data_IF_459540121481
#
_entry.id   IF_459540121481
#
_cell.length_a   1.000
_cell.length_b   1.000
_cell.length_c   1.000
_cell.angle_alpha   90.00
_cell.angle_beta   90.00
_cell.angle_gamma   90.00
#
_symmetry.space_group_name_H-M   'P 1'
#
loop_
_entity.id
_entity.type
_entity.pdbx_description
1 polymer ?
#
# COMPACT_ATOMS: atom_id res chain seq x y z
N UNK A 1 5.42 1.59 20.47
CA UNK A 1 5.67 0.79 19.70
C UNK A 1 4.89 1.29 18.75
N UNK A 2 6.21 1.68 17.38
CA UNK A 2 6.16 1.95 15.84
C UNK A 2 5.68 0.85 15.32
N UNK A 3 4.49 0.70 14.17
CA UNK A 3 4.67 -0.57 13.33
C UNK A 3 4.28 0.25 11.82
N UNK A 4 5.49 -0.36 10.94
CA UNK A 4 5.17 -0.39 9.46
C UNK A 4 4.66 -1.27 9.05
N UNK A 5 2.82 -1.38 8.06
CA UNK A 5 2.14 -2.24 7.94
C UNK A 5 2.32 -2.02 6.45
N UNK A 6 2.57 -2.90 5.50
CA UNK A 6 2.53 -2.81 4.20
C UNK A 6 1.55 -3.75 4.10
N UNK A 7 0.50 -3.20 2.69
CA UNK A 7 -0.45 -4.36 2.15
C UNK A 7 -0.15 -4.12 0.75
N UNK A 8 0.17 -5.75 -0.21
CA UNK A 8 0.70 -5.73 -1.89
C UNK A 8 -0.67 -6.81 -2.22
N UNK A 9 -1.83 -6.69 -1.87
CA UNK A 9 -2.81 -7.45 -2.57
C UNK A 9 -3.97 -7.20 -3.45
N UNK A 10 -4.31 -7.87 -4.64
CA UNK A 10 -4.81 -7.31 -5.98
C UNK A 10 -4.33 -5.91 -6.72
N UNK A 11 -4.77 -5.41 -6.28
CA UNK A 11 -4.61 -3.81 -7.16
C UNK A 11 -4.13 -2.50 -6.52
N UNK A 12 -3.55 -2.94 -5.13
CA UNK A 12 -3.05 -2.07 -4.45
C UNK A 12 -2.29 -2.07 -3.85
N UNK A 13 -0.94 -1.09 -3.53
CA UNK A 13 -0.19 -1.43 -2.81
C UNK A 13 0.00 -0.19 -1.94
N UNK A 14 -0.21 -0.38 -0.35
CA UNK A 14 0.05 0.41 0.31
C UNK A 14 0.69 0.41 1.76
N UNK A 15 0.99 1.23 2.31
CA UNK A 15 1.51 1.15 3.49
C UNK A 15 1.06 2.06 4.62
N UNK A 16 1.14 1.83 5.99
CA UNK A 16 0.44 2.58 7.27
C UNK A 16 2.02 2.38 8.02
N UNK A 17 1.97 3.67 8.78
CA UNK A 17 3.28 3.89 10.36
C UNK A 17 1.75 4.02 11.16
N UNK A 18 1.61 2.96 12.27
CA UNK A 18 1.14 3.44 13.36
C UNK A 18 1.61 2.88 14.62
N UNK A 19 1.30 3.92 15.78
CA UNK A 19 1.96 3.85 16.98
C UNK A 19 1.04 3.33 17.84
N UNK A 20 1.17 2.05 18.30
CA UNK A 20 0.59 1.52 19.46
C UNK A 20 0.65 1.77 20.63
N UNK A 21 0.71 2.15 22.08
CA UNK A 21 1.44 2.83 23.16
C UNK A 21 -0.07 2.61 24.36
N UNK A 22 -0.43 1.93 25.40
CA UNK A 22 -1.22 2.06 26.14
C UNK A 22 -2.52 1.50 25.85
N UNK A 23 -2.26 0.20 24.98
CA UNK A 23 -4.00 0.15 24.35
C UNK A 23 -4.55 0.95 23.43
N UNK A 24 -3.70 2.22 23.17
CA UNK A 24 -4.26 3.09 22.34
C UNK A 24 -3.71 2.89 21.07
N UNK A 25 -4.09 2.90 19.48
CA UNK A 25 -3.42 2.84 18.19
C UNK A 25 -3.95 4.23 17.38
N UNK A 26 -2.56 4.67 17.12
CA UNK A 26 -3.00 5.80 16.29
C UNK A 26 -2.31 5.68 14.62
N UNK A 27 -2.97 6.05 13.93
CA UNK A 27 -2.73 6.03 12.27
C UNK A 27 -1.94 7.16 11.97
N UNK A 28 -0.69 7.69 11.98
CA UNK A 28 0.43 8.26 11.70
C UNK A 28 0.44 8.45 10.09
N UNK A 29 0.80 7.81 9.67
CA UNK A 29 0.53 7.78 8.17
C UNK A 29 -0.08 6.98 7.39
N UNK A 30 -1.01 7.08 5.95
CA UNK A 30 -1.58 5.89 5.56
C UNK A 30 -1.18 6.41 4.02
N UNK A 31 -0.22 5.71 3.13
CA UNK A 31 -0.96 5.79 1.25
C UNK A 31 -1.05 4.87 0.72
N UNK A 32 -1.64 4.79 -0.24
CA UNK A 32 -2.50 3.62 -0.61
C UNK A 32 -2.01 4.08 -2.16
N UNK A 33 -1.47 3.44 -3.22
CA UNK A 33 -1.38 3.34 -4.59
C UNK A 33 -2.38 2.66 -5.16
N UNK A 34 -2.99 2.86 -5.83
CA UNK A 34 -4.44 1.90 -6.53
C UNK A 34 -3.73 1.42 -8.03
N UNK A 35 -4.31 0.42 -8.81
CA UNK A 35 -4.00 0.25 -9.99
C UNK A 35 -5.33 0.48 -10.56
N UNK A 36 -6.45 0.36 -9.72
CA UNK A 36 -8.30 -0.10 -10.30
C UNK A 36 -7.89 0.57 -11.74
N UNK A 37 -7.50 1.76 -12.27
CA UNK A 37 -8.01 2.58 -13.78
C UNK A 37 -7.02 1.81 -14.58
N UNK A 38 -5.56 1.04 -14.20
CA UNK A 38 -4.96 0.41 -15.04
C UNK A 38 -5.93 -1.00 -15.23
N UNK A 39 -6.35 -1.96 -14.33
CA UNK A 39 -7.04 -3.42 -14.53
C UNK A 39 -8.02 -2.93 -15.33
N UNK A 40 -9.01 -1.65 -15.10
CA UNK A 40 -10.22 -1.46 -15.67
C UNK A 40 -9.94 -1.62 -16.97
N UNK A 41 -9.35 -1.68 -18.30
CA UNK A 41 -9.64 -1.87 -19.44
C UNK A 41 -9.20 -3.03 -19.91
N UNK A 42 -8.92 -4.04 -18.76
CA UNK A 42 -9.10 -5.27 -18.60
C UNK A 42 -10.16 -6.30 -18.43
N UNK A 43 -11.33 -5.36 -17.44
CA UNK A 43 -12.60 -5.86 -17.05
C UNK A 43 -12.18 -6.10 -15.68
N UNK A 44 -11.39 -6.01 -15.04
CA UNK A 44 -11.01 -6.32 -13.78
C UNK A 44 -9.26 -6.98 -13.61
N UNK A 45 -8.93 -7.13 -12.36
CA UNK A 45 -7.55 -7.55 -11.91
C UNK A 45 -6.46 -8.47 -12.75
N UNK A 46 -5.54 -8.01 -13.33
CA UNK A 46 -4.50 -8.53 -14.13
C UNK A 46 -3.40 -9.39 -13.81
N UNK A 47 -3.37 -10.85 -12.76
CA UNK A 47 -2.60 -10.63 -11.76
C UNK A 47 -0.90 -10.41 -11.84
N UNK A 48 -0.56 -10.63 -13.32
CA UNK A 48 1.06 -10.69 -13.63
C UNK A 48 1.24 -9.17 -13.34
N UNK A 49 0.17 -8.63 -14.35
CA UNK A 49 0.35 -6.62 -14.16
C UNK A 49 0.59 -6.57 -12.79
N UNK A 50 -0.76 -7.22 -12.41
CA UNK A 50 -0.29 -6.25 -10.62
C UNK A 50 0.65 -6.69 -9.71
N UNK A 51 1.46 -8.15 -10.27
CA UNK A 51 2.54 -7.85 -9.20
C UNK A 51 3.69 -7.02 -9.81
N UNK A 52 3.78 -6.60 -10.73
CA UNK A 52 5.03 -5.88 -11.68
C UNK A 52 4.71 -4.07 -11.23
N UNK A 53 3.09 -4.15 -11.10
CA UNK A 53 3.16 -2.79 -10.54
C UNK A 53 3.65 -2.61 -9.04
N UNK A 54 3.32 -3.37 -8.10
CA UNK A 54 3.64 -3.63 -6.91
C UNK A 54 5.06 -3.43 -6.44
N UNK A 55 5.86 -4.12 -7.42
CA UNK A 55 7.25 -3.94 -7.57
C UNK A 55 7.85 -2.34 -7.91
N UNK A 56 6.87 -2.08 -8.90
CA UNK A 56 7.18 -0.56 -9.23
C UNK A 56 6.71 0.42 -8.00
N UNK A 57 5.72 0.08 -7.34
CA UNK A 57 5.46 1.36 -6.15
C UNK A 57 5.42 0.82 -4.92
N UNK A 58 6.00 0.01 -4.65
CA UNK A 58 6.14 -0.47 -2.75
C UNK A 58 7.59 0.35 -2.61
N UNK A 59 8.60 1.06 -3.46
CA UNK A 59 9.29 2.02 -2.72
C UNK A 59 8.78 3.40 -2.78
N UNK A 60 8.14 3.91 -3.52
CA UNK A 60 7.53 5.33 -3.38
C UNK A 60 6.81 5.59 -2.11
N UNK A 61 6.23 4.34 -2.43
CA UNK A 61 4.84 4.14 -1.42
C UNK A 61 5.24 4.37 0.31
N UNK A 62 5.93 3.33 0.61
CA UNK A 62 7.07 3.11 1.39
C UNK A 62 7.60 4.64 2.03
N UNK A 63 8.49 4.87 0.92
CA UNK A 63 9.07 6.51 1.31
C UNK A 63 8.16 7.50 1.63
N UNK A 64 7.04 7.47 0.78
CA UNK A 64 6.14 8.81 1.19
C UNK A 64 5.47 8.79 2.28
N UNK A 65 4.92 7.40 2.84
CA UNK A 65 4.81 7.13 4.29
C UNK A 65 5.46 7.36 5.28
N UNK A 66 6.99 7.39 4.92
CA UNK A 66 7.96 7.69 6.29
C UNK A 66 8.35 9.11 6.13
N UNK A 67 7.58 9.70 5.24
CA UNK A 67 7.46 11.31 5.50
C UNK A 67 6.85 12.07 6.18
#
# INVERSE_FOLDING_TARGET
MIILAIETSCDETACAIVSAKNGEIKILSNVVSSQIKLHAKWGGVVPNLAAREHLKNINPVIETSLN
#
